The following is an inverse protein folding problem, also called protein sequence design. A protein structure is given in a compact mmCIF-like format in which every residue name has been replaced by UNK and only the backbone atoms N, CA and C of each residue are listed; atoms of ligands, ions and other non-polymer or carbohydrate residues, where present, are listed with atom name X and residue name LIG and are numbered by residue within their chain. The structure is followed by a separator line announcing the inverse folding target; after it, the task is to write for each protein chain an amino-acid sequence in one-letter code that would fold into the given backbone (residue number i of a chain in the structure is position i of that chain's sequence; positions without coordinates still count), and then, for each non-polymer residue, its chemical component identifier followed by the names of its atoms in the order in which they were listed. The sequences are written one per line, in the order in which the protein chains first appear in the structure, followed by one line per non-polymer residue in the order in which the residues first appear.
data_IF_851762248370
#
_entry.id   IF_851762248370
#
_cell.length_a   1.000
_cell.length_b   1.000
_cell.length_c   1.000
_cell.angle_alpha   90.00
_cell.angle_beta   90.00
_cell.angle_gamma   90.00
#
_symmetry.space_group_name_H-M   'P 1'
#
loop_
_entity.id
_entity.type
_entity.pdbx_description
1 polymer ?
#
# COMPACT_ATOMS: atom_id res chain seq x y z
N UNK A 1 1.32 -32.24 2.52
CA UNK A 1 1.90 -31.31 2.69
C UNK A 1 1.99 -30.20 1.70
N UNK A 2 0.76 -30.01 1.45
CA UNK A 2 0.46 -28.93 -0.02
C UNK A 2 -0.09 -27.82 0.46
N UNK A 3 0.88 -26.86 -0.08
CA UNK A 3 0.99 -25.24 -0.50
C UNK A 3 -0.45 -24.43 0.00
N UNK A 4 -0.02 -23.77 0.95
CA UNK A 4 -0.49 -22.52 0.90
C UNK A 4 -0.69 -21.46 -0.50
N UNK A 5 -1.94 -21.93 -0.90
CA UNK A 5 -2.22 -20.94 -2.28
C UNK A 5 -3.86 -20.74 -2.09
N UNK A 6 -4.17 -19.82 -1.23
CA UNK A 6 -5.60 -19.60 -1.32
C UNK A 6 -5.78 -18.08 -0.66
N UNK A 7 -5.06 -16.84 -1.17
CA UNK A 7 -5.36 -15.92 -0.38
C UNK A 7 -5.46 -15.03 -1.54
N UNK A 8 -7.12 -14.73 -1.73
CA UNK A 8 -7.78 -14.08 -1.91
C UNK A 8 -7.46 -13.96 -4.03
N UNK A 9 -8.43 -14.65 -4.76
CA UNK A 9 -8.98 -14.37 -6.04
C UNK A 9 -10.12 -13.53 -5.80
N UNK A 10 -9.80 -11.97 -5.54
CA UNK A 10 -10.82 -11.14 -4.91
C UNK A 10 -10.32 -9.70 -6.27
N UNK A 11 -11.37 -9.36 -7.10
CA UNK A 11 -11.24 -8.59 -8.08
C UNK A 11 -9.97 -6.99 -7.38
N UNK A 12 -8.88 -7.50 -7.19
CA UNK A 12 -8.48 -6.06 -6.58
C UNK A 12 -8.67 -5.03 -7.07
N UNK A 13 -9.34 -4.19 -6.10
CA UNK A 13 -9.77 -2.73 -6.82
C UNK A 13 -8.92 -2.03 -6.69
N UNK A 14 -8.07 -0.97 -7.76
CA UNK A 14 -7.08 -0.27 -7.96
C UNK A 14 -7.15 0.74 -7.53
N UNK A 15 -6.09 1.48 -6.15
CA UNK A 15 -6.29 2.94 -5.35
C UNK A 15 -5.39 3.46 -6.33
N UNK A 16 -6.00 4.88 -6.43
CA UNK A 16 -5.02 6.32 -6.66
C UNK A 16 -4.54 6.48 -5.70
N UNK A 17 -2.73 7.45 -5.47
CA UNK A 17 -2.38 8.02 -4.81
C UNK A 17 -3.14 8.63 -3.22
N UNK A 18 -4.43 9.70 -3.91
CA UNK A 18 -4.85 10.66 -3.39
C UNK A 18 -6.09 9.28 -2.40
N UNK A 19 -6.53 8.37 -2.80
CA UNK A 19 -7.02 7.29 -1.96
C UNK A 19 -6.29 6.59 -1.25
N UNK A 20 -5.45 6.23 -1.39
CA UNK A 20 -4.09 5.48 -0.49
C UNK A 20 -3.99 7.03 0.43
N UNK A 21 -3.53 8.24 0.99
CA UNK A 21 -3.21 9.33 0.92
C UNK A 21 -4.40 9.76 1.93
N UNK A 22 -5.69 9.15 1.84
CA UNK A 22 -6.89 9.38 2.57
C UNK A 22 -7.00 7.65 4.13
N UNK A 23 -6.77 6.88 3.32
CA UNK A 23 -6.57 5.58 3.93
C UNK A 23 -5.75 5.65 5.19
N UNK A 24 -4.23 6.27 4.79
CA UNK A 24 -2.85 6.09 5.48
C UNK A 24 -2.69 7.04 6.64
N UNK A 25 -3.46 8.30 5.62
CA UNK A 25 -3.29 9.68 6.27
C UNK A 25 -2.11 10.34 6.29
N UNK A 26 -1.14 9.67 4.79
CA UNK A 26 -0.08 10.29 4.93
C UNK A 26 -0.11 10.56 2.99
N UNK A 27 0.07 12.16 3.30
CA UNK A 27 0.38 12.99 1.84
C UNK A 27 1.22 12.23 0.33
N UNK A 28 0.35 13.08 -0.65
CA UNK A 28 0.89 12.22 -1.91
C UNK A 28 2.38 12.48 -2.01
N UNK A 29 3.40 13.06 -1.33
CA UNK A 29 4.23 13.68 -1.58
C UNK A 29 5.20 13.01 -0.44
N UNK A 30 4.90 12.64 0.59
CA UNK A 30 5.25 11.49 1.48
C UNK A 30 5.43 9.96 1.18
N UNK A 31 4.24 10.01 -0.02
CA UNK A 31 3.54 8.57 -0.57
C UNK A 31 5.18 8.06 -1.49
N UNK A 32 5.56 8.95 -2.33
CA UNK A 32 6.48 9.04 -3.43
C UNK A 32 8.18 8.74 -2.68
N UNK A 33 7.88 9.93 -1.70
CA UNK A 33 9.39 9.48 -1.24
C UNK A 33 9.47 8.21 0.03
N UNK A 34 8.46 8.07 0.44
CA UNK A 34 8.54 6.35 1.14
C UNK A 34 9.03 5.55 0.43
N UNK A 35 8.33 5.03 -1.16
CA UNK A 35 8.28 4.51 -2.23
C UNK A 35 9.33 4.83 -2.66
N UNK A 36 10.47 5.48 -2.89
CA UNK A 36 11.90 6.08 -3.21
C UNK A 36 12.82 5.37 -2.23
N UNK A 37 12.07 5.56 -0.47
CA UNK A 37 13.15 4.57 0.59
C UNK A 37 12.64 3.17 0.66
N UNK A 38 12.07 2.74 -0.59
CA UNK A 38 11.63 1.15 -0.25
C UNK A 38 10.52 0.53 0.65
N UNK A 39 9.59 1.71 1.30
CA UNK A 39 8.84 1.44 2.55
C UNK A 39 7.89 0.14 1.79
N UNK A 40 7.60 -1.18 2.57
CA UNK A 40 6.94 -2.04 2.45
C UNK A 40 5.40 -2.08 2.04
N UNK A 41 4.52 -1.09 1.91
CA UNK A 41 3.24 -0.68 1.65
C UNK A 41 3.53 0.05 -0.29
N UNK A 42 4.75 0.83 0.16
CA UNK A 42 4.76 1.68 -0.81
C UNK A 42 5.69 0.86 -2.54
N UNK A 43 6.57 0.28 -1.87
CA UNK A 43 7.91 -0.60 -2.65
C UNK A 43 6.86 -1.40 -3.80
N UNK A 44 5.76 -1.96 -3.13
CA UNK A 44 4.72 -2.70 -4.19
C UNK A 44 4.06 -2.17 -4.84
N UNK A 45 3.88 -0.79 -5.15
CA UNK A 45 3.41 0.18 -5.80
C UNK A 45 4.00 0.45 -7.33
N UNK A 46 2.97 0.36 -8.01
CA UNK A 46 3.19 0.48 -9.67
C UNK A 46 2.47 1.51 -10.58
N UNK A 47 3.13 2.03 -11.56
CA UNK A 47 2.43 3.11 -12.45
C UNK A 47 1.59 1.85 -13.30
N UNK A 48 0.45 3.30 -13.52
CA UNK A 48 -0.54 2.99 -14.64
C UNK A 48 0.27 3.18 -16.31
N UNK A 49 1.33 3.18 -16.39
CA UNK A 49 1.95 3.67 -17.42
C UNK A 49 3.05 4.09 -17.47
N UNK A 50 4.58 4.09 -18.74
CA UNK A 50 5.88 4.47 -19.04
C UNK A 50 6.11 5.74 -18.90
N UNK A 51 5.02 6.54 -18.58
CA UNK A 51 5.47 8.20 -18.65
C UNK A 51 6.11 8.69 -17.19
N UNK A 52 6.81 9.90 -17.38
CA UNK A 52 7.43 10.20 -15.94
C UNK A 52 6.41 10.37 -15.03
N UNK A 53 5.40 11.38 -15.42
CA UNK A 53 4.09 11.50 -15.03
C UNK A 53 2.86 10.45 -14.74
N UNK A 54 3.11 9.35 -14.79
CA UNK A 54 2.06 8.31 -14.69
C UNK A 54 1.68 8.21 -13.29
N UNK A 55 0.24 7.93 -12.98
CA UNK A 55 -0.38 8.10 -11.59
C UNK A 55 0.60 6.49 -10.77
N UNK A 56 0.49 7.02 -9.69
CA UNK A 56 0.95 5.33 -9.17
C UNK A 56 -0.58 4.81 -8.91
N UNK A 57 -0.32 3.33 -8.55
CA UNK A 57 -1.41 2.76 -8.69
C UNK A 57 -1.19 1.94 -7.45
N UNK A 58 -1.99 1.49 -6.17
CA UNK A 58 -2.11 0.43 -5.39
C UNK A 58 -2.88 -0.89 -5.09
N UNK A 59 -2.84 -1.51 -4.92
CA UNK A 59 -3.99 -2.35 -4.78
C UNK A 59 -4.82 -2.33 -3.74
N UNK A 60 -5.87 -1.99 -3.40
CA UNK A 60 -6.58 -1.74 -2.54
C UNK A 60 -6.91 -2.69 -1.21
N UNK A 61 -6.56 -4.15 -1.40
CA UNK A 61 -6.13 -5.20 -0.08
C UNK A 61 -5.26 -4.98 0.41
N UNK A 62 -3.99 -4.71 -0.17
CA UNK A 62 -2.60 -4.22 0.07
C UNK A 62 -2.56 -3.28 1.40
N UNK A 63 -3.37 -2.26 0.79
CA UNK A 63 -3.69 -0.91 1.50
C UNK A 63 -4.45 -1.27 2.90
N UNK A 64 -5.20 -2.11 2.50
CA UNK A 64 -6.51 -2.37 3.69
C UNK A 64 -5.84 -3.33 4.76
N UNK A 65 -5.10 -4.27 4.39
CA UNK A 65 -4.05 -5.03 5.32
C UNK A 65 -3.47 -4.22 5.88
N UNK A 66 -2.30 -3.44 5.30
CA UNK A 66 -1.59 -2.31 6.11
C UNK A 66 -1.99 -2.02 7.14
N UNK A 67 -3.35 -0.94 6.75
CA UNK A 67 -3.95 -0.47 7.86
C UNK A 67 -4.37 -1.08 9.04
N UNK A 68 -5.09 -2.51 8.37
CA UNK A 68 -5.44 -2.99 9.69
C UNK A 68 -4.20 -4.08 10.61
N UNK A 69 -3.14 -3.72 9.56
CA UNK A 69 -2.29 -4.13 10.58
C UNK A 69 -1.26 -2.91 11.60
N UNK A 70 -1.66 -1.95 11.17
CA UNK A 70 -0.96 -0.66 11.80
C UNK A 70 -1.83 -0.05 12.65
N UNK A 71 -3.36 0.11 12.60
CA UNK A 71 -4.99 -0.24 13.88
C UNK A 71 -4.79 -1.18 14.58
N UNK A 72 -4.28 -2.47 14.17
CA UNK A 72 -4.14 -3.63 15.07
C UNK A 72 -3.07 -2.72 16.42
N UNK A 73 -3.45 -2.01 17.98
CA UNK A 73 -2.38 -1.73 18.68
C UNK A 73 -1.57 -2.58 19.02
N UNK A 74 -0.33 -3.22 17.98
CA UNK A 74 0.82 -3.58 18.32
C UNK A 74 1.21 -3.10 18.77
N UNK A 75 1.45 -3.02 20.10
CA UNK A 75 2.91 -2.04 21.01
C UNK A 75 3.12 -1.02 20.86
N UNK A 76 2.63 0.02 21.41
CA UNK A 76 3.69 0.99 21.17
C UNK A 76 5.05 0.52 21.95
N UNK A 77 6.24 0.14 21.53
CA UNK A 77 7.19 -0.23 21.18
C UNK A 77 8.31 1.07 22.10
N UNK A 78 8.23 1.55 23.59
CA UNK A 78 9.20 2.09 24.10
C UNK A 78 10.18 2.99 23.27
N UNK A 79 9.43 4.26 24.34
CA UNK A 79 10.86 5.49 24.63
C UNK A 79 10.19 6.20 25.79
#
# INVERSE_FOLDING_TARGET
MESTQGRHGGRGRILRIHQVSARTGHSPDRIRHLRVKGHELYDRAWKAGGARNSPLLFDEADVDEWVACKKTPLEQDSQ
#
